data_IF_814699488037
#
_entry.id   IF_814699488037
#
_cell.length_a   1.000
_cell.length_b   1.000
_cell.length_c   1.000
_cell.angle_alpha   90.00
_cell.angle_beta   90.00
_cell.angle_gamma   90.00
#
_symmetry.space_group_name_H-M   'P 1'
#
loop_
_entity.id
_entity.type
_entity.pdbx_description
1 polymer ?
#
# COMPACT_ATOMS: atom_id res chain seq x y z
N UNK A 1 13.04 -4.33 41.58
CA UNK A 1 12.78 -3.30 40.92
C UNK A 1 11.75 -4.07 39.84
N UNK A 2 10.63 -3.73 39.70
CA UNK A 2 9.72 -4.23 38.71
C UNK A 2 10.47 -4.19 37.49
N UNK A 3 10.54 -4.76 36.46
CA UNK A 3 11.06 -4.61 35.05
C UNK A 3 9.98 -4.30 33.96
N UNK A 4 10.05 -3.38 33.06
CA UNK A 4 9.13 -2.05 32.50
C UNK A 4 8.13 -3.35 31.30
N UNK A 5 7.20 -3.34 31.91
CA UNK A 5 6.19 -4.03 30.91
C UNK A 5 6.64 -3.59 29.55
N UNK A 6 7.11 -4.86 28.55
CA UNK A 6 6.89 -4.75 26.95
C UNK A 6 6.18 -3.76 26.29
N UNK A 7 6.47 -2.97 25.85
CA UNK A 7 5.51 -1.58 25.26
C UNK A 7 4.96 -2.26 24.37
N UNK A 8 3.38 -2.32 24.21
CA UNK A 8 2.91 -2.72 23.28
C UNK A 8 3.35 -2.00 22.15
N UNK A 9 4.01 -2.24 20.85
CA UNK A 9 4.08 -1.86 19.45
C UNK A 9 3.00 -1.88 19.17
N UNK A 10 2.12 -1.49 18.56
CA UNK A 10 0.80 -1.96 17.68
C UNK A 10 1.63 -1.47 16.33
N UNK A 11 2.20 -2.77 16.06
CA UNK A 11 3.01 -2.90 14.53
C UNK A 11 1.83 -3.38 13.70
N UNK A 12 0.85 -2.38 12.91
CA UNK A 12 0.17 -2.55 12.64
C UNK A 12 0.06 -3.52 11.35
N UNK A 13 -0.38 -4.81 11.37
CA UNK A 13 -0.17 -5.62 10.98
C UNK A 13 -0.89 -5.45 9.00
N UNK A 14 -0.19 -5.45 8.40
CA UNK A 14 -0.76 -5.33 7.23
C UNK A 14 -1.59 -6.74 6.56
N UNK A 15 -2.30 -6.75 6.17
CA UNK A 15 -2.64 -7.95 5.25
C UNK A 15 -3.77 -7.78 4.10
N UNK A 16 -3.17 -8.64 3.14
CA UNK A 16 -4.51 -7.59 1.91
C UNK A 16 -5.35 -8.16 2.15
N UNK A 17 -7.10 -7.42 1.83
CA UNK A 17 -8.63 -8.19 1.77
C UNK A 17 -8.83 -9.06 0.71
N UNK A 18 -9.27 -10.52 1.34
CA UNK A 18 -9.33 -11.46 0.46
C UNK A 18 -11.23 -11.43 0.50
N UNK A 19 -11.72 -12.42 0.08
CA UNK A 19 -12.95 -12.75 -0.95
C UNK A 19 -13.49 -11.52 -2.52
N UNK A 20 -14.75 -11.14 -2.48
CA UNK A 20 -14.93 -10.77 -3.10
C UNK A 20 -15.17 -9.03 -3.05
N UNK A 21 -15.90 -8.73 -1.53
CA UNK A 21 -15.77 -7.64 -0.93
C UNK A 21 -15.07 -6.51 -1.99
N UNK A 22 -15.64 -5.21 -2.08
CA UNK A 22 -14.45 -4.36 -2.74
C UNK A 22 -14.25 -3.40 -1.86
N UNK A 23 -13.40 -2.67 -1.64
CA UNK A 23 -12.37 -1.78 -0.52
C UNK A 23 -12.53 -0.09 -1.98
N UNK A 24 -12.03 -0.78 -3.33
CA UNK A 24 -12.00 0.32 -4.17
C UNK A 24 -13.36 0.69 -5.09
N UNK A 25 -13.17 1.81 -6.24
CA UNK A 25 -14.31 1.75 -6.90
C UNK A 25 -13.84 0.76 -8.03
N UNK A 26 -13.23 0.11 -8.10
CA UNK A 26 -13.15 -1.29 -9.18
C UNK A 26 -12.36 -2.39 -8.77
N UNK A 27 -12.12 -3.08 -9.47
CA UNK A 27 -10.97 -4.45 -9.56
C UNK A 27 -9.86 -4.12 -9.56
N UNK A 28 -9.74 -3.37 -10.77
CA UNK A 28 -8.07 -2.91 -10.84
C UNK A 28 -7.50 -1.85 -10.03
N UNK A 29 -7.94 -0.97 -9.29
CA UNK A 29 -7.53 -0.11 -7.99
C UNK A 29 -7.49 -0.91 -6.70
N UNK A 30 -8.37 -1.99 -6.74
CA UNK A 30 -8.49 -3.10 -5.56
C UNK A 30 -7.33 -3.96 -5.59
N UNK A 31 -7.19 -4.40 -6.94
CA UNK A 31 -5.70 -5.15 -7.03
C UNK A 31 -4.53 -4.73 -6.97
N UNK A 32 -4.39 -3.32 -7.70
CA UNK A 32 -3.20 -2.93 -7.12
C UNK A 32 -3.36 -2.05 -5.17
N UNK A 33 -4.35 -2.10 -4.16
CA UNK A 33 -4.17 -2.18 -3.01
C UNK A 33 -3.78 -3.48 -2.27
N UNK A 34 -4.72 -4.51 -2.88
CA UNK A 34 -4.52 -5.53 -2.29
C UNK A 34 -2.82 -6.23 -2.45
N UNK A 35 -2.58 -5.71 -3.71
CA UNK A 35 -0.48 -6.33 -4.24
C UNK A 35 0.04 -5.23 -3.23
N UNK A 36 -0.07 -3.89 -3.32
CA UNK A 36 0.75 -2.86 -2.26
C UNK A 36 0.52 -3.71 -0.60
N UNK A 37 -0.56 -4.06 -0.66
CA UNK A 37 -0.79 -4.70 1.33
C UNK A 37 0.01 -5.96 1.25
N UNK A 38 -0.16 -6.93 0.26
CA UNK A 38 0.54 -8.37 0.11
C UNK A 38 1.84 -8.19 0.16
N UNK A 39 2.70 -7.04 -0.41
CA UNK A 39 4.22 -6.68 -0.15
C UNK A 39 4.26 -6.20 1.11
N UNK A 40 3.64 -6.21 2.03
CA UNK A 40 3.66 -6.13 3.41
C UNK A 40 3.32 -6.76 4.52
N UNK A 41 2.58 -7.64 4.05
CA UNK A 41 2.17 -8.91 4.78
C UNK A 41 3.48 -9.76 5.84
N UNK A 42 2.95 -9.93 6.73
CA UNK A 42 4.44 -10.63 8.02
C UNK A 42 4.81 -12.08 7.07
N UNK A 43 3.85 -12.41 6.95
CA UNK A 43 4.38 -13.80 5.76
C UNK A 43 4.77 -13.80 4.70
N UNK A 44 5.35 -12.67 4.18
CA UNK A 44 5.85 -12.31 2.53
C UNK A 44 7.14 -11.15 3.23
N UNK A 45 7.21 -10.16 3.42
CA UNK A 45 7.92 -9.28 4.11
C UNK A 45 9.05 -9.41 5.19
N UNK A 46 10.10 -9.38 4.26
CA UNK A 46 11.45 -9.53 5.32
C UNK A 46 11.42 -8.44 6.87
N UNK A 47 10.59 -7.34 6.47
CA UNK A 47 10.95 -6.38 7.76
C UNK A 47 9.35 -5.44 7.31
N UNK A 48 8.03 -5.98 7.57
CA UNK A 48 7.06 -5.24 7.36
C UNK A 48 6.87 -3.57 7.89
N UNK A 49 7.65 -3.66 9.21
CA UNK A 49 7.00 -2.53 10.03
C UNK A 49 8.52 -1.49 9.76
N UNK A 50 9.30 -1.37 8.47
CA UNK A 50 10.08 -0.68 8.05
C UNK A 50 9.78 -0.49 6.59
N UNK A 51 8.83 -1.18 5.88
CA UNK A 51 8.67 -1.01 4.57
C UNK A 51 9.11 -1.63 3.73
N UNK A 52 10.09 -2.90 4.33
CA UNK A 52 10.53 -3.59 3.58
C UNK A 52 10.56 -4.96 3.25
N UNK A 53 10.24 -5.03 1.86
CA UNK A 53 9.93 -6.32 1.48
C UNK A 53 11.00 -7.20 1.41
N UNK A 54 11.75 -7.29 0.51
CA UNK A 54 13.15 -7.68 0.37
C UNK A 54 14.44 -7.45 -0.21
N UNK A 55 15.82 -7.72 -0.38
CA UNK A 55 16.20 -7.40 -0.85
C UNK A 55 17.51 -5.99 0.01
N UNK A 56 17.34 -6.52 1.29
CA UNK A 56 17.96 -5.37 2.08
C UNK A 56 17.05 -4.12 2.33
N UNK A 57 17.35 -3.57 1.06
CA UNK A 57 16.49 -1.58 1.14
C UNK A 57 15.18 -1.87 0.03
N UNK A 58 14.73 -2.75 -0.24
CA UNK A 58 13.83 -2.68 -1.08
C UNK A 58 12.24 -2.28 -0.51
N UNK A 59 11.76 -1.08 -0.96
CA UNK A 59 10.66 -0.50 0.12
C UNK A 59 9.14 -0.86 -0.86
N UNK A 60 7.66 -1.62 0.10
CA UNK A 60 6.73 -1.05 -1.23
C UNK A 60 6.65 0.28 -0.96
N UNK A 61 6.91 1.30 -0.26
CA UNK A 61 6.25 2.72 -0.17
C UNK A 61 7.40 3.62 0.61
N UNK A 62 7.66 4.83 -0.11
CA UNK A 62 8.77 5.61 0.52
C UNK A 62 9.05 5.70 1.84
N UNK A 63 7.56 5.68 2.97
CA UNK A 63 7.59 5.95 4.48
C UNK A 63 6.25 5.54 4.16
N UNK A 64 5.52 5.32 5.58
CA UNK A 64 4.59 5.47 6.07
C UNK A 64 3.52 6.62 5.74
N UNK A 65 3.91 7.78 5.98
CA UNK A 65 2.55 8.97 5.07
C UNK A 65 2.24 8.70 3.61
N UNK A 66 3.34 8.58 2.97
CA UNK A 66 2.90 8.02 1.49
C UNK A 66 2.80 6.85 1.47
N UNK A 67 3.07 5.65 2.31
CA UNK A 67 1.85 4.13 2.10
C UNK A 67 -0.20 5.11 2.34
N UNK A 68 0.23 5.11 3.54
CA UNK A 68 -1.15 5.90 3.92
C UNK A 68 -1.89 6.64 2.50
N UNK A 69 -1.25 7.54 2.14
CA UNK A 69 -1.78 8.24 1.04
C UNK A 69 -1.79 7.76 -0.05
N UNK A 70 -1.01 6.55 -0.56
CA UNK A 70 -1.41 5.60 -1.51
C UNK A 70 -2.62 5.11 -1.64
N UNK A 71 -2.81 4.25 -0.38
CA UNK A 71 -3.85 3.34 -0.02
C UNK A 71 -5.43 4.55 0.04
N UNK A 72 -5.03 5.72 0.43
CA UNK A 72 -6.39 6.70 0.40
C UNK A 72 -6.60 6.74 -1.10
N UNK A 73 -5.66 6.59 -1.59
CA UNK A 73 -5.91 7.73 -3.33
C UNK A 73 -6.51 6.67 -3.51
N UNK A 74 -5.69 4.78 -3.60
CA UNK A 74 -6.52 3.99 -4.82
C UNK A 74 -8.02 3.59 -3.93
N UNK A 75 -8.16 3.50 -3.23
CA UNK A 75 -9.53 3.45 -2.68
C UNK A 75 -10.95 4.86 -3.57
N UNK A 76 -10.09 5.74 -3.86
CA UNK A 76 -10.76 7.01 -3.96
C UNK A 76 -11.23 6.86 -5.82
N UNK A 77 -9.49 6.55 -6.32
CA UNK A 77 -9.20 6.66 -7.71
C UNK A 77 -10.33 5.72 -8.58
N UNK A 78 -10.88 7.01 -9.70
CA UNK A 78 -11.55 6.57 -10.76
C UNK A 78 -11.01 5.90 -11.32
N UNK A 79 -12.45 5.28 -12.18
CA UNK A 79 -11.95 4.06 -13.44
C UNK A 79 -11.44 5.05 -14.73
N UNK A 80 -11.59 5.94 -15.10
CA UNK A 80 -10.90 7.29 -15.90
C UNK A 80 -10.01 7.93 -15.53
N UNK A 81 -8.77 7.83 -13.95
CA UNK A 81 -7.73 8.06 -13.19
C UNK A 81 -6.82 7.09 -13.23
N UNK A 82 -5.30 7.79 -13.11
CA UNK A 82 -4.19 7.31 -13.64
C UNK A 82 -3.58 7.61 -12.07
N UNK A 83 -3.12 6.98 -11.05
CA UNK A 83 -2.26 7.26 -10.05
C UNK A 83 -1.08 7.98 -10.54
N UNK A 84 0.18 8.36 -10.08
CA UNK A 84 1.70 8.53 -10.57
C UNK A 84 2.24 8.42 -9.00
N UNK A 85 2.95 7.47 -9.31
CA UNK A 85 3.97 7.13 -7.77
C UNK A 85 5.46 7.75 -8.17
N UNK A 86 6.09 8.13 -7.16
CA UNK A 86 7.47 8.17 -7.68
C UNK A 86 8.88 8.09 -6.81
N UNK A 87 8.91 7.29 -6.94
CA UNK A 87 10.03 6.26 -5.69
C UNK A 87 9.29 6.37 -4.45
N UNK A 88 7.82 5.42 -4.58
CA UNK A 88 7.40 4.79 -2.95
C UNK A 88 6.74 6.28 -2.94
N UNK A 89 6.43 7.56 -3.69
CA UNK A 89 5.64 8.41 -3.29
C UNK A 89 4.10 8.88 -4.54
N UNK A 90 3.63 8.71 -3.43
CA UNK A 90 1.93 9.45 -4.62
C UNK A 90 2.00 10.83 -5.05
N UNK A 91 2.74 11.39 -6.29
CA UNK A 91 2.79 12.52 -6.42
C UNK A 91 1.64 13.27 -6.97
N UNK A 92 1.16 12.50 -7.56
CA UNK A 92 -0.34 13.13 -8.10
C UNK A 92 -1.50 12.00 -8.83
N UNK A 93 -2.86 12.63 -9.44
CA UNK A 93 -3.61 11.56 -9.96
C UNK A 93 -3.88 12.66 -11.02
N UNK A 94 -4.13 12.13 -12.31
CA UNK A 94 -4.34 12.33 -13.55
C UNK A 94 -5.19 11.78 -14.57
N UNK A 95 -6.00 12.47 -14.89
CA UNK A 95 -7.55 11.83 -16.25
C UNK A 95 -6.48 11.28 -17.23
N UNK A 96 -7.28 10.23 -16.94
CA UNK A 96 -6.87 9.17 -18.65
C UNK A 96 -8.09 9.11 -19.36
N UNK A 97 -7.88 7.62 -19.65
CA UNK A 97 -9.37 6.72 -19.90
C UNK A 97 -9.06 5.65 -19.12
N UNK A 98 -10.14 4.76 -19.40
CA UNK A 98 -10.82 3.34 -18.81
C UNK A 98 -9.84 2.02 -19.40
N UNK A 99 -9.35 2.00 -20.25
CA UNK A 99 -7.94 1.12 -21.10
C UNK A 99 -6.18 1.57 -20.30
N UNK A 100 -6.44 2.83 -19.92
CA UNK A 100 -5.20 3.28 -19.45
C UNK A 100 -4.90 2.92 -18.25
N UNK A 101 -3.79 2.35 -17.55
CA UNK A 101 -3.24 2.34 -16.30
C UNK A 101 -3.54 2.78 -15.11
N UNK A 102 -4.10 2.35 -13.89
CA UNK A 102 -4.35 2.66 -12.76
C UNK A 102 -2.99 3.28 -12.12
N UNK A 103 -1.90 2.35 -11.73
CA UNK A 103 -1.08 3.41 -11.47
C UNK A 103 0.59 3.30 -12.58
N UNK A 104 0.82 4.74 -12.44
CA UNK A 104 2.50 4.15 -12.92
C UNK A 104 3.33 4.52 -11.85
N UNK A 105 4.74 4.22 -11.74
CA UNK A 105 5.67 3.79 -10.50
C UNK A 105 6.95 4.07 -11.30
#
# INVERSE_FOLDING_TARGET
MPHPAPINTDSRVIRAPHGKALSCQGWHQEAALRMLMNNLDPDVAEKPQDLIVYGGTGKAARNWDCYHAIVRTLKRLKNDETLLVQSGKPVGVVRTHDQAPRVLI
#
